data_IF_011539601917
#
_entry.id   IF_011539601917
#
_cell.length_a   1.000
_cell.length_b   1.000
_cell.length_c   1.000
_cell.angle_alpha   90.00
_cell.angle_beta   90.00
_cell.angle_gamma   90.00
#
_symmetry.space_group_name_H-M   'P 1'
#
loop_
_entity.id
_entity.type
_entity.pdbx_description
1 polymer ?
#
# COMPACT_ATOMS: atom_id res chain seq x y z
N UNK A 1 -2.76 -0.97 -18.26
CA UNK A 1 -3.05 -2.40 -17.73
C UNK A 1 -4.36 -2.65 -17.25
N UNK A 2 -5.45 -3.34 -17.41
CA UNK A 2 -6.33 -3.85 -16.92
C UNK A 2 -6.18 -4.67 -15.60
N UNK A 3 -6.92 -4.50 -14.22
CA UNK A 3 -5.99 -5.54 -13.52
C UNK A 3 -6.71 -7.09 -13.81
N UNK A 4 -5.85 -8.32 -13.42
CA UNK A 4 -6.52 -9.52 -13.83
C UNK A 4 -8.24 -9.37 -13.32
N UNK A 5 -8.91 -10.22 -13.96
CA UNK A 5 -10.30 -9.81 -13.59
C UNK A 5 -11.38 -10.54 -12.26
N UNK A 6 -10.25 -11.10 -11.64
CA UNK A 6 -10.25 -11.50 -9.97
C UNK A 6 -9.70 -9.96 -9.33
N UNK A 7 -9.48 -9.19 -9.13
CA UNK A 7 -8.78 -8.15 -8.40
C UNK A 7 -9.83 -6.50 -9.07
N UNK A 8 -10.41 -7.07 -9.93
CA UNK A 8 -12.04 -6.12 -10.51
C UNK A 8 -12.84 -5.78 -8.89
N UNK A 9 -13.01 -6.73 -8.66
CA UNK A 9 -14.00 -6.34 -7.00
C UNK A 9 -13.35 -5.95 -6.40
N UNK A 10 -12.54 -6.68 -5.78
CA UNK A 10 -11.85 -6.24 -4.23
C UNK A 10 -11.59 -4.58 -4.71
N UNK A 11 -10.84 -4.38 -5.80
CA UNK A 11 -10.40 -2.98 -6.05
C UNK A 11 -11.71 -2.20 -5.82
N UNK A 12 -13.35 -2.42 -6.67
CA UNK A 12 -14.39 -2.04 -6.43
C UNK A 12 -14.93 -1.55 -5.35
N UNK A 13 -14.45 -2.81 -4.83
CA UNK A 13 -15.14 -2.64 -3.19
C UNK A 13 -14.62 -2.14 -2.67
N UNK A 14 -13.08 -1.95 -2.22
CA UNK A 14 -11.70 -0.34 -1.72
C UNK A 14 -12.87 0.72 -1.98
N UNK A 15 -12.41 0.79 -3.39
CA UNK A 15 -12.76 2.26 -4.17
C UNK A 15 -14.43 2.77 -3.79
N UNK A 16 -15.51 1.57 -3.59
CA UNK A 16 -17.28 2.24 -2.76
C UNK A 16 -16.77 2.56 -1.59
N UNK A 17 -16.20 1.30 -0.85
CA UNK A 17 -15.84 2.14 0.97
C UNK A 17 -15.00 3.35 0.81
N UNK A 18 -14.19 3.51 0.00
CA UNK A 18 -13.64 4.66 -0.01
C UNK A 18 -14.36 5.95 -0.10
N UNK A 19 -14.91 5.72 -1.51
CA UNK A 19 -15.81 7.07 -2.62
C UNK A 19 -17.37 7.09 -2.02
N UNK A 20 -18.28 5.81 -1.90
CA UNK A 20 -19.56 5.76 -1.16
C UNK A 20 -19.76 6.20 -0.25
N UNK A 21 -18.83 5.90 0.88
CA UNK A 21 -18.99 6.04 2.15
C UNK A 21 -19.53 7.30 2.52
N UNK A 22 -18.89 8.61 1.64
CA UNK A 22 -18.69 9.91 1.57
C UNK A 22 -17.82 10.36 2.88
N UNK A 23 -16.38 10.15 2.49
CA UNK A 23 -15.21 10.80 3.64
C UNK A 23 -15.38 11.23 4.43
N UNK A 24 -15.48 10.17 5.79
CA UNK A 24 -15.68 10.55 6.79
C UNK A 24 -14.03 11.53 7.65
N UNK A 25 -13.39 11.50 6.62
CA UNK A 25 -11.91 11.68 6.58
C UNK A 25 -11.52 12.72 5.46
N UNK A 26 -10.53 13.57 5.77
CA UNK A 26 -10.41 14.46 4.31
C UNK A 26 -8.53 14.09 3.80
N UNK A 27 -8.37 13.22 4.94
CA UNK A 27 -7.03 12.25 3.71
C UNK A 27 -7.04 10.44 4.59
N UNK A 28 -6.76 10.35 3.55
CA UNK A 28 -6.70 8.18 3.71
C UNK A 28 -5.42 7.77 2.67
N UNK A 29 -4.46 7.11 3.83
CA UNK A 29 -3.33 6.29 3.37
C UNK A 29 -3.97 4.69 3.12
N UNK A 30 -3.62 4.24 1.96
CA UNK A 30 -3.96 3.13 1.97
C UNK A 30 -1.95 1.98 1.49
N UNK A 31 -2.20 1.12 2.53
CA UNK A 31 -0.60 1.02 3.16
C UNK A 31 -0.76 -0.82 2.54
N UNK A 32 0.34 -1.01 1.27
CA UNK A 32 -0.08 -2.05 0.64
C UNK A 32 0.95 -3.33 1.35
N UNK A 33 0.41 -4.11 1.75
CA UNK A 33 1.08 -5.39 2.52
C UNK A 33 1.41 -6.76 1.71
N UNK A 34 2.40 -7.45 1.31
CA UNK A 34 2.55 -8.29 0.49
C UNK A 34 4.58 -8.78 0.34
N UNK A 35 4.72 -10.10 0.25
CA UNK A 35 5.48 -10.78 -0.10
C UNK A 35 6.11 -10.78 -2.02
N UNK A 36 7.60 -10.44 -2.25
CA UNK A 36 7.60 -10.27 -3.34
C UNK A 36 6.92 -11.01 -4.60
N UNK A 37 6.92 -10.36 -5.24
CA UNK A 37 5.51 -10.73 -6.26
C UNK A 37 4.18 -11.24 -6.13
N UNK A 38 3.96 -10.53 -5.08
CA UNK A 38 2.37 -10.72 -4.44
C UNK A 38 1.14 -9.87 -6.02
N UNK A 39 2.40 -8.98 -6.72
CA UNK A 39 1.89 -7.69 -7.42
C UNK A 39 1.24 -6.41 -6.89
N UNK A 40 1.56 -6.28 -5.84
CA UNK A 40 1.22 -5.02 -5.43
C UNK A 40 1.39 -3.72 -6.10
N UNK A 41 2.43 -3.23 -7.12
CA UNK A 41 2.38 -2.62 -7.90
C UNK A 41 1.52 -2.44 -9.09
N UNK A 42 0.69 -3.82 -9.33
CA UNK A 42 -0.21 -4.04 -10.53
C UNK A 42 -1.52 -3.45 -9.84
N UNK A 43 -1.31 -3.66 -8.51
CA UNK A 43 -2.78 -3.67 -7.84
C UNK A 43 -2.66 -2.24 -7.22
N UNK A 44 -1.67 -1.30 -6.75
CA UNK A 44 -1.53 -0.35 -6.37
C UNK A 44 -2.40 0.95 -7.72
N UNK A 45 -1.45 0.53 -9.09
CA UNK A 45 -1.78 1.08 -10.17
C UNK A 45 -3.57 1.24 -10.65
N UNK A 46 -4.11 -0.80 -10.45
CA UNK A 46 -5.30 -0.45 -10.39
C UNK A 46 -6.42 0.56 -9.56
N UNK A 47 -5.89 0.17 -8.17
CA UNK A 47 -6.78 1.29 -7.06
C UNK A 47 -6.56 2.92 -7.44
N UNK A 48 -4.96 3.33 -7.75
CA UNK A 48 -5.23 4.65 -8.18
C UNK A 48 -5.93 4.86 -9.06
N UNK A 49 -5.97 4.12 -10.19
CA UNK A 49 -6.95 4.56 -11.17
C UNK A 49 -8.48 4.25 -11.09
N UNK A 50 -8.56 3.34 -10.30
CA UNK A 50 -10.57 3.13 -9.48
C UNK A 50 -10.70 4.33 -9.15
N UNK A 51 -9.81 4.83 -8.21
CA UNK A 51 -10.04 5.83 -7.35
C UNK A 51 -10.65 7.11 -8.01
N UNK A 52 -9.41 7.19 -8.71
CA UNK A 52 -9.51 8.76 -9.82
C UNK A 52 -10.65 8.92 -10.77
N UNK A 53 -11.03 7.31 -11.34
CA UNK A 53 -12.05 7.11 -11.60
C UNK A 53 -13.77 7.77 -11.04
N UNK A 54 -13.52 7.23 -9.95
CA UNK A 54 -14.95 7.78 -9.06
C UNK A 54 -14.82 9.17 -8.96
N UNK A 55 -13.53 9.54 -8.54
CA UNK A 55 -13.34 10.98 -8.03
C UNK A 55 -13.86 12.03 -9.00
N UNK A 56 -13.75 11.82 -10.25
CA UNK A 56 -14.07 12.17 -11.53
C UNK A 56 -15.65 12.26 -11.65
N UNK A 57 -15.97 11.01 -11.22
CA UNK A 57 -18.04 11.20 -11.51
C UNK A 57 -18.46 11.43 -9.86
N UNK A 58 -16.99 11.80 -8.62
CA UNK A 58 -18.03 12.38 -7.17
C UNK A 58 -16.93 13.42 -7.11
N UNK A 59 -17.17 14.90 -7.71
CA UNK A 59 -16.47 16.11 -7.07
C UNK A 59 -16.74 16.32 -5.84
N UNK A 60 -15.79 16.69 -4.85
CA UNK A 60 -16.11 17.62 -3.80
C UNK A 60 -17.35 18.58 -3.43
N UNK A 61 -17.83 18.93 -2.45
CA UNK A 61 -18.66 20.32 -2.74
C UNK A 61 -18.49 21.41 -3.25
N UNK A 62 -16.80 21.49 -3.62
CA UNK A 62 -16.50 22.81 -3.92
C UNK A 62 -16.26 23.11 -5.50
N UNK A 63 -16.40 22.06 -6.01
CA UNK A 63 -15.80 21.46 -6.96
C UNK A 63 -14.86 21.23 -7.75
N UNK A 64 -13.69 20.60 -6.41
CA UNK A 64 -12.30 20.55 -6.98
C UNK A 64 -12.42 18.50 -6.63
N UNK A 65 -11.54 18.26 -7.28
CA UNK A 65 -11.35 16.88 -7.36
C UNK A 65 -10.07 16.18 -6.54
N UNK A 66 -10.69 14.94 -5.54
CA UNK A 66 -9.63 14.77 -4.83
C UNK A 66 -8.19 14.14 -5.51
N UNK A 67 -7.54 14.54 -5.18
CA UNK A 67 -6.19 14.08 -5.56
C UNK A 67 -5.08 12.68 -4.99
N UNK A 68 -4.89 11.93 -5.80
CA UNK A 68 -4.78 9.99 -5.88
C UNK A 68 -3.16 10.11 -5.71
N UNK A 69 -2.78 9.71 -5.20
CA UNK A 69 -0.80 9.54 -5.47
C UNK A 69 -0.01 8.09 -4.97
N UNK A 70 0.46 7.35 -5.71
CA UNK A 70 1.07 6.07 -5.08
C UNK A 70 2.52 6.45 -4.78
N UNK A 71 3.22 6.00 -3.68
CA UNK A 71 4.79 6.36 -3.67
C UNK A 71 4.93 4.78 -3.13
N UNK A 72 6.17 4.75 -4.26
CA UNK A 72 6.54 3.43 -4.18
C UNK A 72 8.16 3.23 -3.86
N UNK A 73 8.81 2.05 -3.26
CA UNK A 73 10.05 1.89 -3.14
C UNK A 73 11.19 2.64 -2.85
N UNK A 74 11.02 3.51 -1.37
CA UNK A 74 12.30 4.33 -1.23
C UNK A 74 12.69 3.91 0.50
N UNK A 75 11.12 3.03 1.00
CA UNK A 75 11.40 3.15 2.68
C UNK A 75 12.01 1.71 3.17
N UNK A 76 11.62 0.58 1.92
CA UNK A 76 12.85 -0.62 2.90
C UNK A 76 14.37 -0.36 2.18
N UNK A 77 14.08 -0.13 0.98
CA UNK A 77 15.90 0.05 0.26
C UNK A 77 16.81 0.99 1.21
N UNK A 78 16.15 1.83 1.90
CA UNK A 78 17.10 2.70 2.81
C UNK A 78 16.88 1.97 4.35
N UNK A 79 16.27 1.32 4.66
CA UNK A 79 16.03 0.69 5.85
C UNK A 79 16.93 -0.46 6.27
N UNK A 80 17.07 -1.17 4.80
CA UNK A 80 17.68 -2.80 4.98
C UNK A 80 19.49 -2.81 5.27
N UNK A 81 20.21 -1.76 4.22
CA UNK A 81 21.08 -1.78 4.17
C UNK A 81 22.07 -0.39 4.21
N UNK A 82 21.25 0.93 4.92
CA UNK A 82 21.64 2.22 5.26
C UNK A 82 22.26 2.32 7.37
N UNK A 83 23.23 2.73 7.60
CA UNK A 83 23.37 2.99 8.81
C UNK A 83 22.49 3.95 9.23
N UNK A 84 21.47 4.99 9.86
CA UNK A 84 20.50 5.96 10.31
C UNK A 84 21.17 7.38 9.17
N UNK A 85 21.02 7.61 8.66
CA UNK A 85 22.04 8.45 7.42
C UNK A 85 20.72 9.24 6.74
N UNK A 86 21.18 10.27 5.51
CA UNK A 86 19.98 10.99 4.91
C UNK A 86 19.00 10.34 3.68
N UNK A 87 19.39 9.05 4.04
CA UNK A 87 18.78 8.08 2.89
C UNK A 87 17.21 8.00 3.77
N UNK A 88 17.21 8.11 5.34
CA UNK A 88 16.13 7.07 5.72
C UNK A 88 15.12 8.68 5.56
N UNK A 89 15.56 9.79 5.89
CA UNK A 89 15.62 11.38 6.10
C UNK A 89 14.79 11.34 4.55
N UNK A 90 15.20 10.92 3.43
CA UNK A 90 14.55 11.23 2.12
C UNK A 90 13.10 10.25 2.02
N UNK A 91 13.30 8.81 2.18
CA UNK A 91 11.87 8.11 2.07
C UNK A 91 10.82 8.69 3.02
N UNK A 92 10.97 8.93 4.26
CA UNK A 92 10.29 9.60 5.01
C UNK A 92 9.09 10.90 4.55
N UNK A 93 10.42 11.81 3.89
CA UNK A 93 10.19 12.82 3.41
C UNK A 93 9.28 12.81 1.90
N UNK A 94 9.46 11.79 1.10
CA UNK A 94 8.61 11.26 0.14
C UNK A 94 7.11 11.05 0.47
N UNK A 95 7.44 9.93 1.67
CA UNK A 95 5.70 9.81 2.18
C UNK A 95 5.14 11.59 2.86
N UNK A 96 5.70 12.13 3.89
CA UNK A 96 5.42 13.67 3.90
C UNK A 96 4.64 14.39 2.59
N UNK A 97 5.79 14.73 2.05
CA UNK A 97 5.44 15.23 0.64
C UNK A 97 4.29 14.42 -0.15
N UNK A 98 3.97 13.79 -0.19
CA UNK A 98 2.81 13.16 -1.01
C UNK A 98 1.42 13.25 0.01
N UNK A 99 1.77 12.68 1.37
CA UNK A 99 0.72 13.43 2.75
C UNK A 99 0.26 14.61 2.28
N UNK A 100 1.31 15.86 1.87
CA UNK A 100 0.51 17.27 1.90
C UNK A 100 -0.28 17.38 0.31
N UNK A 101 0.24 16.68 -0.32
CA UNK A 101 0.19 16.72 -1.90
C UNK A 101 -1.26 16.10 -2.83
N UNK A 102 -1.78 15.42 -1.97
CA UNK A 102 -2.35 14.41 -2.23
C UNK A 102 -3.49 13.98 -1.09
N UNK A 103 -4.88 13.71 -1.44
CA UNK A 103 -5.75 13.61 -0.43
C UNK A 103 -5.59 11.90 -0.44
N UNK A 104 -5.97 10.97 -0.62
CA UNK A 104 -5.50 9.50 -0.99
C UNK A 104 -3.67 9.69 -1.01
N UNK A 105 -3.38 8.77 -0.27
CA UNK A 105 -2.18 8.26 -0.47
C UNK A 105 -1.57 6.71 -0.85
N UNK A 106 -1.20 5.88 -1.70
CA UNK A 106 -1.02 4.70 -1.78
C UNK A 106 0.33 4.26 -1.46
N UNK A 107 0.79 3.65 -0.26
CA UNK A 107 1.95 2.95 -0.04
C UNK A 107 2.31 1.62 -0.30
N UNK A 108 2.77 1.73 -1.60
CA UNK A 108 3.47 0.29 -1.97
C UNK A 108 5.01 0.22 -1.99
N UNK A 109 5.26 -0.58 -0.82
CA UNK A 109 6.40 -0.76 -0.10
C UNK A 109 6.86 -1.97 -0.57
N UNK A 110 8.31 -2.54 0.05
CA UNK A 110 8.67 -3.58 -0.24
C UNK A 110 8.93 -4.45 1.03
N UNK A 111 7.95 -5.36 1.38
CA UNK A 111 7.98 -6.25 2.55
C UNK A 111 8.26 -5.53 3.99
N UNK A 112 7.11 -5.15 3.99
CA UNK A 112 7.03 -4.22 5.44
C UNK A 112 6.43 -4.84 6.67
N UNK A 113 7.76 -5.28 7.28
CA UNK A 113 7.52 -6.19 9.02
C UNK A 113 6.37 -5.17 9.73
N UNK A 114 6.08 -5.56 10.74
CA UNK A 114 4.86 -4.95 12.03
C UNK A 114 5.99 -3.45 12.23
N UNK A 115 7.25 -3.73 12.72
CA UNK A 115 7.68 -2.15 12.89
C UNK A 115 8.36 -1.54 11.77
N UNK A 116 8.22 -1.81 10.47
CA UNK A 116 8.12 -0.77 9.19
C UNK A 116 6.95 -0.46 9.30
N UNK A 117 6.24 -0.87 9.16
CA UNK A 117 4.12 -0.26 9.39
C UNK A 117 4.25 0.61 10.22
N UNK A 118 4.55 0.03 11.64
CA UNK A 118 4.30 0.96 12.81
C UNK A 118 5.15 2.41 12.81
N UNK A 119 6.11 2.59 12.02
CA UNK A 119 6.86 3.75 11.83
C UNK A 119 6.59 4.71 10.63
N UNK A 120 5.50 4.09 9.32
CA UNK A 120 5.10 4.48 8.65
C UNK A 120 3.81 4.88 9.22
N UNK A 121 2.71 4.57 9.87
CA UNK A 121 1.73 4.63 10.42
C UNK A 121 2.25 6.09 11.74
N UNK A 122 3.46 6.09 12.42
CA UNK A 122 3.91 7.07 13.06
C UNK A 122 4.16 8.45 12.20
N UNK A 123 5.02 8.15 11.05
CA UNK A 123 4.76 9.67 10.43
C UNK A 123 3.77 9.64 9.84
N UNK A 124 2.77 9.08 9.20
CA UNK A 124 1.57 9.96 8.47
C UNK A 124 0.37 10.27 9.84
N UNK A 125 0.67 9.59 11.06
CA UNK A 125 -0.34 10.44 12.06
C UNK A 125 0.57 11.96 12.63
N UNK A 126 1.93 12.20 12.38
CA UNK A 126 2.46 12.92 13.02
C UNK A 126 2.04 14.16 12.09
N UNK A 127 2.12 13.45 10.49
CA UNK A 127 2.30 14.36 9.39
C UNK A 127 0.91 15.38 9.85
N UNK A 128 -0.34 14.06 9.80
CA UNK A 128 -1.62 14.92 10.02
C UNK A 128 -1.99 15.90 11.54
N UNK A 129 -1.07 15.54 12.14
CA UNK A 129 -1.36 16.75 13.15
C UNK A 129 -0.52 17.63 12.97
N UNK A 130 0.58 17.71 12.46
CA UNK A 130 1.46 18.90 12.02
C UNK A 130 0.53 19.79 11.18
N UNK A 131 -0.16 19.25 10.11
CA UNK A 131 -0.99 20.34 8.72
C UNK A 131 -2.14 20.49 9.44
N UNK A 132 -3.18 19.75 10.67
CA UNK A 132 -4.32 20.15 11.38
C UNK A 132 -5.39 19.38 10.60
N UNK A 133 -5.04 18.10 10.11
CA UNK A 133 -5.77 17.40 9.38
C UNK A 133 -6.15 16.31 9.84
N UNK A 134 -7.53 15.48 9.62
CA UNK A 134 -7.71 13.97 10.35
C UNK A 134 -7.40 13.27 9.21
N UNK A 135 -7.19 12.13 9.45
CA UNK A 135 -7.02 11.02 8.52
C UNK A 135 -7.25 9.43 8.78
N UNK A 136 -7.40 8.23 7.78
CA UNK A 136 -7.57 7.11 8.41
C UNK A 136 -6.07 6.14 7.34
N UNK A 137 -5.79 5.44 8.23
CA UNK A 137 -4.75 4.76 7.29
C UNK A 137 -5.39 3.09 7.01
N UNK A 138 -5.31 2.49 6.32
CA UNK A 138 -6.07 1.10 5.96
C UNK A 138 -4.53 0.26 5.54
N UNK A 139 -4.86 -0.84 6.26
CA UNK A 139 -3.99 -1.79 5.65
C UNK A 139 -4.97 -2.76 3.94
N UNK A 140 -3.80 -3.32 2.97
CA UNK A 140 -4.28 -3.96 2.33
C UNK A 140 -3.26 -4.94 2.46
N UNK A 141 -3.78 -6.01 2.39
CA UNK A 141 -2.62 -7.40 2.83
C UNK A 141 -3.31 -8.37 1.49
N UNK A 142 -1.95 -8.36 0.72
CA UNK A 142 -1.57 -9.15 -0.72
C UNK A 142 -1.73 -10.47 0.04
N UNK A 143 -2.78 -11.72 0.04
CA UNK A 143 -2.31 -12.68 0.76
C UNK A 143 -1.81 -13.93 -0.29
N UNK A 144 -1.78 -14.51 0.29
CA UNK A 144 -0.82 -16.01 -0.17
C UNK A 144 -1.19 -17.30 0.27
N UNK A 145 -2.01 -18.08 -0.41
CA UNK A 145 -3.20 -19.22 -0.07
C UNK A 145 -1.98 -20.24 0.85
N UNK A 146 -0.23 -20.17 0.37
CA UNK A 146 0.83 -20.79 1.33
C UNK A 146 1.61 -20.56 0.64
N UNK A 147 2.71 -21.41 1.36
CA UNK A 147 4.23 -20.63 0.96
C UNK A 147 4.75 -21.65 -0.19
N UNK A 148 4.05 -22.29 -0.89
CA UNK A 148 4.39 -22.59 -2.30
C UNK A 148 3.96 -22.00 -3.52
N UNK A 149 2.99 -21.04 -3.05
CA UNK A 149 2.73 -20.02 -4.41
C UNK A 149 3.68 -18.96 -3.85
N UNK A 150 3.70 -18.08 -2.51
CA UNK A 150 4.90 -17.43 -2.45
C UNK A 150 6.22 -17.60 -3.15
N UNK A 151 6.82 -18.78 -3.18
CA UNK A 151 7.68 -19.16 -3.97
C UNK A 151 7.39 -19.33 -4.87
N UNK A 152 6.31 -19.55 -5.78
CA UNK A 152 6.70 -19.45 -7.31
C UNK A 152 6.67 -17.98 -7.48
N UNK A 153 5.72 -17.15 -7.02
CA UNK A 153 5.41 -15.30 -7.67
C UNK A 153 6.59 -14.85 -7.13
N UNK A 154 7.56 -15.09 -6.14
CA UNK A 154 8.71 -14.48 -5.70
C UNK A 154 9.97 -14.79 -7.36
N UNK A 155 9.97 -16.17 -7.93
CA UNK A 155 10.38 -16.64 -8.75
C UNK A 155 10.24 -15.86 -10.35
N UNK A 156 8.57 -15.13 -10.27
CA UNK A 156 8.08 -14.60 -11.55
C UNK A 156 8.22 -13.66 -11.50
N UNK A 157 8.49 -12.57 -9.95
CA UNK A 157 9.14 -11.31 -9.62
C UNK A 157 10.33 -10.67 -10.82
N UNK A 158 10.31 -9.56 -10.80
CA UNK A 158 11.04 -8.70 -11.61
C UNK A 158 12.83 -8.90 -10.77
N UNK A 159 13.00 -8.73 -9.22
CA UNK A 159 14.02 -8.74 -8.39
C UNK A 159 13.86 -10.02 -7.56
N UNK A 160 14.03 -11.43 -8.01
CA UNK A 160 13.17 -12.56 -7.10
C UNK A 160 14.56 -12.62 -5.48
N UNK A 161 14.07 -12.65 -4.70
CA UNK A 161 14.61 -13.03 -3.38
C UNK A 161 15.11 -14.13 -3.31
N UNK A 162 16.35 -14.35 -2.71
CA UNK A 162 16.53 -16.04 -2.19
C UNK A 162 15.71 -17.07 -1.39
N UNK A 163 14.92 -17.96 -1.72
CA UNK A 163 14.27 -19.03 -1.25
C UNK A 163 13.92 -19.07 0.31
N UNK A 164 15.35 -19.26 0.87
CA UNK A 164 15.29 -19.05 2.57
C UNK A 164 14.50 -17.53 3.10
N UNK A 165 15.16 -16.62 2.07
CA UNK A 165 14.51 -15.30 2.75
C UNK A 165 13.31 -15.35 2.86
N UNK A 166 12.59 -15.54 1.59
CA UNK A 166 10.72 -15.75 0.78
C UNK A 166 10.35 -16.89 2.22
N UNK A 167 11.21 -17.89 2.85
CA UNK A 167 10.48 -18.68 3.77
C UNK A 167 9.91 -18.30 5.10
N UNK A 168 11.44 -17.59 5.38
CA UNK A 168 11.46 -16.71 6.34
C UNK A 168 10.35 -15.89 6.46
N UNK A 169 10.26 -14.78 5.66
CA UNK A 169 8.76 -13.88 5.29
C UNK A 169 7.86 -14.53 5.03
N UNK A 170 7.59 -15.37 4.68
CA UNK A 170 5.97 -16.22 4.83
C UNK A 170 5.76 -16.03 6.09
N UNK A 171 6.73 -17.03 6.98
CA UNK A 171 6.14 -17.48 8.19
C UNK A 171 5.98 -15.78 8.94
N UNK A 172 6.30 -15.21 8.76
CA UNK A 172 6.48 -13.76 9.25
C UNK A 172 5.32 -13.34 9.17
N UNK A 173 4.82 -13.15 7.70
CA UNK A 173 3.42 -12.78 7.04
C UNK A 173 2.23 -13.46 7.63
N UNK A 174 2.48 -14.88 7.52
CA UNK A 174 1.36 -15.68 8.28
C UNK A 174 1.01 -15.50 9.25
N UNK A 175 2.21 -15.37 10.61
CA UNK A 175 1.68 -15.26 11.85
C UNK A 175 1.36 -13.33 11.97
N UNK A 176 1.51 -12.65 11.29
CA UNK A 176 1.29 -11.51 11.05
C UNK A 176 -0.04 -11.31 11.41
N UNK A 177 -1.11 -11.06 12.26
CA UNK A 177 -2.70 -10.60 12.51
C UNK A 177 -2.90 -9.35 12.18
N UNK A 178 -1.98 -8.40 11.96
CA UNK A 178 -2.05 -7.47 11.13
C UNK A 178 -3.39 -6.68 12.32
N UNK A 179 -3.13 -6.10 13.42
CA UNK A 179 -4.38 -5.58 14.42
C UNK A 179 -4.39 -4.00 14.35
N UNK A 180 -3.51 -3.45 13.67
CA UNK A 180 -3.20 -1.86 13.97
C UNK A 180 -3.84 -0.99 13.56
N UNK A 181 -4.60 -1.66 12.60
CA UNK A 181 -5.12 -0.55 11.59
C UNK A 181 -6.56 -1.96 10.77
N UNK A 182 -7.33 -0.85 10.13
CA UNK A 182 -8.41 -1.88 9.59
C UNK A 182 -7.95 -2.43 8.55
N UNK A 183 -8.44 -3.66 8.17
CA UNK A 183 -7.53 -4.45 7.23
C UNK A 183 -8.51 -5.07 5.70
N UNK A 184 -7.76 -4.83 4.38
CA UNK A 184 -8.31 -5.38 3.61
C UNK A 184 -7.66 -6.91 3.07
N UNK A 185 -7.94 -8.08 2.91
CA UNK A 185 -7.24 -8.78 2.47
C UNK A 185 -7.72 -9.11 0.79
N UNK A 186 -6.64 -9.29 0.38
CA UNK A 186 -6.97 -9.48 -1.54
C UNK A 186 -5.68 -10.67 -1.59
N UNK A 187 -6.54 -11.75 -2.24
CA UNK A 187 -5.41 -13.13 -2.74
C UNK A 187 -4.80 -12.32 -3.83
N UNK A 188 -3.59 -12.96 -3.68
CA UNK A 188 -2.06 -12.39 -4.97
C UNK A 188 -2.17 -12.94 -5.51
N UNK A 189 -1.69 -12.57 -6.66
CA UNK A 189 -2.07 -13.23 -8.63
C UNK A 189 -1.03 -13.11 -9.04
N UNK A 190 -0.13 -14.38 -9.78
CA UNK A 190 1.01 -14.33 -10.80
C UNK A 190 1.07 -13.60 -11.79
N UNK A 191 1.67 -12.40 -12.37
CA UNK A 191 1.42 -12.36 -13.85
C UNK A 191 1.21 -13.82 -14.76
N UNK A 192 0.63 -13.60 -15.52
CA UNK A 192 0.96 -14.59 -16.86
C UNK A 192 2.25 -14.04 -17.77
N UNK A 193 2.93 -14.08 -18.72
CA UNK A 193 3.80 -13.81 -19.19
C UNK A 193 3.41 -13.02 -20.08
#
# INVERSE_FOLDING_TARGET
MKAPIDWEYDINQIVADTVESTWVYPKYVMLLCGLPGAGKSVFSGGLAAGLREAFERKRNTDGTIPEVRVCGSEFHEVHADLPRGPGQDLAEDGVKLSLQAADVVIIDEMHLTAADRQRIIAVVTSEWANVGCEGAVYMVKLSWRDQARALKLNKQSRRPLPTATVEVLFQQFDADIGTEVPVFTVESFAQPE
#
